data_IF_397520286274
#
_entry.id   IF_397520286274
#
_cell.length_a   1.000
_cell.length_b   1.000
_cell.length_c   1.000
_cell.angle_alpha   90.00
_cell.angle_beta   90.00
_cell.angle_gamma   90.00
#
_symmetry.space_group_name_H-M   'P 1'
#
loop_
_entity.id
_entity.type
_entity.pdbx_description
1 polymer ?
#
# COMPACT_ATOMS: atom_id res chain seq x y z
N UNK A 1 12.69 16.42 -17.96
CA UNK A 1 12.55 15.01 -17.14
C UNK A 1 11.58 15.20 -15.94
N UNK A 2 10.63 14.24 -15.69
CA UNK A 2 9.63 14.39 -14.97
C UNK A 2 10.72 13.69 -13.71
N UNK A 3 10.44 13.87 -12.70
CA UNK A 3 10.84 14.27 -10.99
C UNK A 3 9.13 13.95 -9.69
N UNK A 4 8.96 12.91 -9.47
CA UNK A 4 8.08 12.60 -8.53
C UNK A 4 8.47 12.21 -7.55
N UNK A 5 8.08 12.60 -6.52
CA UNK A 5 8.76 12.41 -5.03
C UNK A 5 7.24 12.05 -4.50
N UNK A 6 7.38 11.26 -3.58
CA UNK A 6 5.66 10.77 -2.53
C UNK A 6 6.28 10.52 -1.24
N UNK A 7 5.46 10.96 -0.45
CA UNK A 7 5.61 10.60 1.21
C UNK A 7 5.27 9.10 1.09
N UNK A 8 6.54 8.40 1.78
CA UNK A 8 5.85 6.50 2.10
C UNK A 8 4.66 6.42 2.41
N UNK A 9 4.10 7.53 3.18
CA UNK A 9 2.68 7.36 3.95
C UNK A 9 1.52 6.85 2.94
N UNK A 10 1.54 7.50 1.73
CA UNK A 10 0.70 7.00 0.40
C UNK A 10 1.30 6.23 -0.80
N UNK A 11 2.54 5.19 -0.49
CA UNK A 11 2.65 4.72 -1.62
C UNK A 11 4.20 3.85 -1.44
N UNK A 12 3.73 2.80 -1.46
CA UNK A 12 5.33 1.57 -1.64
C UNK A 12 5.67 1.23 -3.08
N UNK A 13 6.54 -0.05 -3.06
CA UNK A 13 7.34 0.02 -4.19
C UNK A 13 6.19 -0.69 -5.14
N UNK A 14 5.33 -1.07 -5.22
CA UNK A 14 4.32 -1.51 -5.82
C UNK A 14 3.57 -0.53 -6.19
N UNK A 15 2.83 0.07 -5.83
CA UNK A 15 1.86 1.56 -6.05
C UNK A 15 2.73 2.55 -6.89
N UNK A 16 3.90 2.64 -6.76
CA UNK A 16 4.86 3.32 -7.40
C UNK A 16 5.14 3.07 -9.14
N UNK A 17 4.50 1.51 -9.33
CA UNK A 17 4.83 0.46 -10.24
C UNK A 17 3.15 1.15 -11.25
N UNK A 18 2.69 0.92 -10.41
CA UNK A 18 1.32 1.26 -10.47
C UNK A 18 0.97 2.89 -11.42
N UNK A 19 1.01 4.04 -10.69
CA UNK A 19 1.53 4.77 -11.12
C UNK A 19 1.91 5.01 -12.23
N UNK A 20 3.20 4.79 -12.10
CA UNK A 20 3.79 5.16 -13.56
C UNK A 20 3.40 4.18 -14.75
N UNK A 21 2.46 2.89 -14.53
CA UNK A 21 1.93 2.55 -15.59
C UNK A 21 0.67 3.32 -15.85
N UNK A 22 -0.14 4.21 -15.23
CA UNK A 22 -1.45 4.54 -15.03
C UNK A 22 -1.04 5.85 -15.94
N UNK A 23 0.11 6.81 -15.32
CA UNK A 23 0.48 8.25 -16.25
C UNK A 23 0.97 7.60 -17.63
N UNK A 24 1.31 7.00 -17.74
CA UNK A 24 1.84 6.83 -19.17
C UNK A 24 1.00 6.14 -19.91
N UNK A 25 -0.36 5.62 -19.65
CA UNK A 25 -1.68 4.81 -20.17
C UNK A 25 -2.44 6.80 -20.53
N UNK A 26 -2.21 6.96 -19.63
CA UNK A 26 -3.39 8.09 -19.65
C UNK A 26 -2.79 9.69 -20.47
N UNK A 27 -1.39 9.61 -20.36
CA UNK A 27 -0.44 10.66 -20.83
C UNK A 27 -0.68 10.07 -23.03
N UNK A 28 -0.65 9.05 -22.93
CA UNK A 28 -0.67 8.42 -24.13
C UNK A 28 -1.81 8.72 -25.41
N UNK A 29 -3.08 8.33 -24.18
CA UNK A 29 -4.14 9.04 -24.59
C UNK A 29 -4.64 10.21 -24.88
N UNK A 30 -4.66 11.52 -23.73
CA UNK A 30 -4.20 12.45 -23.89
C UNK A 30 -3.51 13.24 -24.87
N UNK A 31 -2.57 12.70 -25.06
CA UNK A 31 -1.23 13.19 -26.38
C UNK A 31 -2.04 12.93 -27.71
N UNK A 32 -2.92 12.03 -27.66
CA UNK A 32 -3.64 11.36 -28.84
C UNK A 32 -5.02 12.43 -29.11
N UNK A 33 -5.58 13.25 -27.96
CA UNK A 33 -6.98 13.56 -28.07
C UNK A 33 -8.16 12.64 -27.98
N UNK A 34 -7.61 11.06 -27.06
CA UNK A 34 -8.53 10.23 -26.85
C UNK A 34 -9.11 10.39 -25.01
N UNK A 35 -10.25 10.11 -24.94
CA UNK A 35 -10.95 9.96 -23.68
C UNK A 35 -9.79 8.98 -22.73
N UNK A 36 -10.31 8.99 -20.97
CA UNK A 36 -9.21 8.61 -20.35
C UNK A 36 -9.64 6.69 -20.44
N UNK A 37 -8.51 6.25 -20.74
CA UNK A 37 -8.80 4.65 -21.12
C UNK A 37 -8.31 3.50 -19.30
N UNK A 38 -8.75 4.26 -18.49
CA UNK A 38 -8.71 3.61 -17.18
C UNK A 38 -9.73 2.97 -17.02
N UNK A 39 -10.23 2.02 -15.79
CA UNK A 39 -11.25 2.04 -15.53
C UNK A 39 -11.62 2.49 -14.12
N UNK A 40 -12.03 2.59 -13.41
CA UNK A 40 -13.11 3.53 -12.21
C UNK A 40 -12.05 2.26 -11.33
N UNK A 41 -11.88 3.25 -10.33
CA UNK A 41 -11.73 2.05 -9.09
C UNK A 41 -13.02 1.95 -8.02
N UNK A 42 -13.03 0.31 -7.92
CA UNK A 42 -14.01 0.07 -7.65
C UNK A 42 -13.83 0.28 -5.90
N UNK A 43 -12.86 0.73 -5.37
CA UNK A 43 -12.82 1.03 -4.03
C UNK A 43 -11.88 1.99 -3.99
N UNK A 44 -11.59 3.00 -3.18
CA UNK A 44 -10.78 3.85 -2.64
C UNK A 44 -10.05 3.25 -1.19
N UNK A 45 -8.76 3.87 -1.24
CA UNK A 45 -7.78 3.22 -0.13
C UNK A 45 -8.53 3.77 1.32
N UNK A 46 -9.19 4.89 1.14
CA UNK A 46 -10.44 5.50 2.90
C UNK A 46 -11.45 3.98 2.89
N UNK A 47 -11.72 3.49 1.83
CA UNK A 47 -12.46 1.85 1.76
C UNK A 47 -11.83 0.95 2.51
N UNK A 48 -10.79 0.67 2.15
CA UNK A 48 -9.75 -0.26 2.53
C UNK A 48 -9.33 0.05 4.26
N UNK A 49 -8.91 1.18 4.64
CA UNK A 49 -8.49 1.43 5.60
C UNK A 49 -10.17 1.39 7.02
N UNK A 50 -11.24 1.84 6.95
CA UNK A 50 -12.72 1.54 7.04
C UNK A 50 -12.60 0.06 7.74
N UNK A 51 -12.67 -0.59 6.33
CA UNK A 51 -12.71 -1.87 6.02
C UNK A 51 -11.57 -2.72 7.30
N UNK A 52 -10.57 -2.43 7.20
CA UNK A 52 -9.82 -2.90 7.90
C UNK A 52 -9.65 -2.61 9.62
N UNK A 53 -10.15 -1.20 9.83
CA UNK A 53 -10.71 -0.78 11.67
C UNK A 53 -11.73 -1.88 11.56
N UNK A 54 -12.49 -2.23 11.16
CA UNK A 54 -13.91 -2.81 11.50
C UNK A 54 -13.57 -4.33 11.58
N UNK A 55 -12.66 -4.91 10.87
CA UNK A 55 -12.33 -6.30 10.52
C UNK A 55 -11.15 -6.63 12.26
N UNK A 56 -10.22 -5.60 12.36
CA UNK A 56 -9.39 -5.76 13.20
C UNK A 56 -10.08 -5.35 14.74
N UNK A 57 -10.90 -5.92 15.10
CA UNK A 57 -10.99 -5.61 16.60
C UNK A 57 -11.83 -7.17 17.26
N UNK A 58 -12.19 -6.88 17.94
CA UNK A 58 -12.83 -8.10 19.01
C UNK A 58 -11.94 -9.27 19.10
N UNK A 59 -12.39 -10.30 18.86
CA UNK A 59 -12.01 -11.75 18.86
C UNK A 59 -10.38 -11.76 18.10
N UNK A 60 -10.92 -11.65 16.55
CA UNK A 60 -9.49 -10.84 15.36
C UNK A 60 -8.57 -10.60 15.70
N UNK A 61 -8.52 -9.25 16.66
CA UNK A 61 -7.64 -8.25 16.91
C UNK A 61 -7.07 -9.06 18.16
N UNK A 62 -7.37 -9.72 19.31
CA UNK A 62 -7.11 -10.95 20.23
C UNK A 62 -6.41 -11.58 19.34
N UNK A 63 -6.68 -12.34 18.63
CA UNK A 63 -5.82 -13.95 18.13
C UNK A 63 -4.68 -13.30 17.30
N UNK A 64 -4.53 -12.21 16.91
CA UNK A 64 -3.30 -11.60 15.76
C UNK A 64 -2.62 -11.20 17.02
N UNK A 65 -2.69 -10.72 18.07
CA UNK A 65 -2.18 -10.08 18.89
C UNK A 65 -0.90 -11.57 19.58
N UNK A 66 -2.19 -12.39 20.45
CA UNK A 66 -1.77 -13.30 21.17
C UNK A 66 -0.58 -14.45 20.20
N UNK A 67 -1.13 -14.43 18.75
CA UNK A 67 0.40 -15.32 18.05
C UNK A 67 1.31 -14.37 17.60
N UNK A 68 1.45 -12.61 17.97
CA UNK A 68 2.65 -11.98 17.70
C UNK A 68 3.49 -12.23 18.94
N UNK A 69 2.72 -12.23 20.12
CA UNK A 69 3.71 -12.10 21.33
C UNK A 69 4.04 -13.31 21.13
N UNK A 70 3.24 -14.53 21.43
CA UNK A 70 3.99 -16.32 21.40
C UNK A 70 5.11 -16.44 20.15
N UNK A 71 5.08 -15.98 19.02
CA UNK A 71 6.09 -16.25 17.88
C UNK A 71 7.23 -15.21 18.57
N UNK A 72 7.14 -14.24 18.58
CA UNK A 72 8.38 -13.48 18.83
C UNK A 72 8.51 -13.98 20.39
N UNK A 73 8.40 -14.67 21.24
CA UNK A 73 8.32 -14.49 22.23
C UNK A 73 10.56 -15.05 22.49
N UNK A 74 10.99 -14.37 23.05
CA UNK A 74 12.69 -14.52 23.12
C UNK A 74 13.60 -14.02 21.70
N UNK A 75 12.68 -13.43 20.71
CA UNK A 75 13.38 -12.67 19.68
C UNK A 75 14.27 -11.64 20.13
N UNK A 76 15.62 -11.12 19.92
CA UNK A 76 16.72 -10.10 20.16
C UNK A 76 15.86 -8.99 19.56
N UNK A 77 16.25 -7.60 20.67
CA UNK A 77 15.61 -6.39 20.39
C UNK A 77 16.24 -5.82 19.02
N UNK A 78 17.79 -6.42 18.97
CA UNK A 78 18.31 -6.44 17.61
C UNK A 78 19.36 -7.10 17.47
N UNK A 79 19.46 -7.35 15.62
CA UNK A 79 20.04 -8.20 15.56
C UNK A 79 21.53 -7.66 15.48
N UNK A 80 22.65 -8.01 16.05
CA UNK A 80 24.04 -7.35 15.57
C UNK A 80 24.31 -7.57 14.11
N UNK A 81 24.86 -6.68 13.39
CA UNK A 81 25.20 -7.54 12.04
C UNK A 81 27.11 -7.00 11.91
N UNK A 82 27.28 -7.81 11.17
CA UNK A 82 28.94 -7.07 11.22
C UNK A 82 28.99 -6.23 10.61
N UNK A 83 29.69 -4.55 11.18
CA UNK A 83 30.30 -3.89 10.53
C UNK A 83 31.92 -3.71 9.57
#
# INVERSE_FOLDING_TARGET
>A
ILLITQHHIISDGWSTGLLVQEVTALYTAFSQGQPDPLPALALQYADYAAWQRQWLQGEVLKEQIDFWHHHLQGAPALLELPT
#
